data_IF_208103264357
#
_entry.id   IF_208103264357
#
_cell.length_a   1.000
_cell.length_b   1.000
_cell.length_c   1.000
_cell.angle_alpha   90.00
_cell.angle_beta   90.00
_cell.angle_gamma   90.00
#
_symmetry.space_group_name_H-M   'P 1'
#
loop_
_entity.id
_entity.type
_entity.pdbx_description
1 polymer ?
#
# COMPACT_ATOMS: atom_id res chain seq x y z
N UNK A 1 0.25 -6.77 -2.75
CA UNK A 1 -0.09 -5.98 -1.06
C UNK A 1 -0.87 -6.49 -0.24
N UNK A 2 -0.83 -6.81 1.40
CA UNK A 2 -2.04 -7.43 1.86
C UNK A 2 -3.43 -6.65 1.69
N UNK A 3 -4.01 -7.89 1.87
CA UNK A 3 -5.44 -6.89 1.75
C UNK A 3 -6.30 -6.45 2.82
N UNK A 4 -7.44 -5.47 2.72
CA UNK A 4 -7.55 -4.93 4.21
C UNK A 4 -8.66 -5.67 4.49
N UNK A 5 -8.96 -6.38 4.14
CA UNK A 5 -9.79 -7.63 5.01
C UNK A 5 -11.04 -7.07 5.97
N UNK A 6 -11.35 -6.22 5.53
CA UNK A 6 -12.90 -5.65 6.27
C UNK A 6 -12.37 -4.33 7.41
N UNK A 7 -11.12 -3.92 7.45
CA UNK A 7 -10.32 -2.82 8.00
C UNK A 7 -11.01 -1.74 7.29
N UNK A 8 -11.77 -0.91 8.10
CA UNK A 8 -12.40 0.81 7.97
C UNK A 8 -11.34 1.90 7.14
N UNK A 9 -10.37 1.81 8.15
CA UNK A 9 -9.75 3.16 8.21
C UNK A 9 -7.96 2.52 7.67
N UNK A 10 -7.62 3.45 7.31
CA UNK A 10 -5.90 3.36 6.96
C UNK A 10 -5.02 2.75 8.49
N UNK A 11 -5.76 3.30 9.51
CA UNK A 11 -4.89 3.11 11.24
C UNK A 11 -5.51 1.55 11.08
N UNK A 12 -6.24 1.37 10.84
CA UNK A 12 -7.11 -0.47 11.49
C UNK A 12 -6.31 -1.09 10.38
N UNK A 13 -5.60 -1.14 8.95
CA UNK A 13 -5.58 -1.43 8.40
C UNK A 13 -3.42 -1.89 8.67
N UNK A 14 -3.34 -1.37 8.93
CA UNK A 14 -1.98 -0.63 9.96
C UNK A 14 -1.69 -1.90 11.28
N UNK A 15 -2.39 -1.85 12.21
CA UNK A 15 -2.50 -2.43 13.05
C UNK A 15 -2.80 -3.62 13.14
N UNK A 16 -4.05 -4.34 12.26
CA UNK A 16 -4.51 -5.16 12.28
C UNK A 16 -4.43 -6.25 10.92
N UNK A 17 -3.63 -5.79 10.25
CA UNK A 17 -3.08 -6.33 8.91
C UNK A 17 -1.40 -6.47 8.66
N UNK A 18 -0.73 -5.40 8.58
CA UNK A 18 0.40 -5.08 7.90
C UNK A 18 1.51 -5.52 9.11
N UNK A 19 0.92 -4.58 9.94
CA UNK A 19 1.90 -4.71 11.47
C UNK A 19 2.26 -6.10 12.26
N UNK A 20 1.38 -7.09 12.29
CA UNK A 20 1.20 -8.19 12.61
C UNK A 20 1.41 -9.39 11.67
N UNK A 21 1.22 -8.79 10.58
CA UNK A 21 2.00 -9.71 9.48
C UNK A 21 3.78 -9.72 9.71
N UNK A 22 4.41 -8.50 9.85
CA UNK A 22 5.89 -8.10 9.84
C UNK A 22 6.28 -8.74 11.04
N UNK A 23 5.54 -8.08 12.08
CA UNK A 23 5.79 -8.82 13.16
C UNK A 23 5.88 -10.36 13.18
N UNK A 24 5.13 -10.96 12.63
CA UNK A 24 5.25 -12.60 12.63
C UNK A 24 6.39 -13.03 11.54
N UNK A 25 6.76 -12.12 10.09
CA UNK A 25 7.92 -12.58 9.57
C UNK A 25 8.92 -12.59 9.88
N UNK A 26 9.26 -11.66 11.72
CA UNK A 26 10.72 -11.17 12.14
C UNK A 26 10.94 -12.26 13.25
N UNK A 27 9.30 -13.26 13.30
CA UNK A 27 9.96 -14.29 14.68
C UNK A 27 11.21 -15.23 14.16
N UNK A 28 11.54 -15.34 12.84
CA UNK A 28 12.24 -16.34 12.65
C UNK A 28 13.73 -16.13 11.93
N UNK A 29 13.48 -14.78 12.04
CA UNK A 29 14.85 -13.94 11.65
C UNK A 29 15.32 -12.53 12.01
N UNK A 30 16.64 -12.33 11.98
CA UNK A 30 17.37 -11.33 12.82
C UNK A 30 17.01 -10.28 11.72
N UNK A 31 16.76 -9.96 10.45
CA UNK A 31 16.09 -8.78 9.81
C UNK A 31 14.90 -9.20 9.18
N UNK A 32 13.59 -8.31 8.74
CA UNK A 32 13.27 -8.21 7.80
C UNK A 32 13.27 -6.69 6.87
N UNK A 33 13.34 -6.74 5.24
CA UNK A 33 13.32 -5.61 4.30
C UNK A 33 12.17 -5.87 3.92
N UNK A 34 11.44 -4.93 4.13
CA UNK A 34 10.44 -4.56 3.10
C UNK A 34 10.51 -3.38 1.67
N UNK A 35 10.71 -4.12 1.27
CA UNK A 35 10.99 -3.48 -0.66
C UNK A 35 9.31 -3.08 -1.26
N UNK A 36 9.28 -1.79 -1.48
CA UNK A 36 8.13 -1.81 -2.21
C UNK A 36 8.28 -1.27 -4.08
N UNK A 37 7.40 -1.98 -4.61
CA UNK A 37 7.57 -1.31 -6.05
C UNK A 37 7.36 -0.37 -6.26
N UNK A 38 8.43 0.74 -6.61
CA UNK A 38 8.49 2.00 -7.33
C UNK A 38 8.12 2.13 -8.99
N UNK A 39 7.42 2.74 -9.43
CA UNK A 39 7.22 2.87 -11.00
C UNK A 39 8.20 4.18 -11.26
N UNK A 40 9.12 4.49 -11.28
CA UNK A 40 10.12 5.67 -11.99
C UNK A 40 9.64 6.21 -13.45
N UNK A 41 8.99 7.27 -13.12
CA UNK A 41 8.70 8.36 -14.37
C UNK A 41 9.70 8.22 -15.57
N UNK A 42 9.36 7.97 -16.68
CA UNK A 42 9.62 7.91 -17.91
C UNK A 42 10.54 6.10 -18.23
N UNK A 43 9.92 5.58 -17.36
CA UNK A 43 9.97 3.78 -17.84
C UNK A 43 9.01 3.42 -18.40
N UNK A 44 9.34 2.28 -19.11
CA UNK A 44 8.68 1.06 -20.14
C UNK A 44 7.82 1.12 -19.78
N UNK A 45 7.86 0.53 -18.03
CA UNK A 45 6.51 -0.33 -16.95
C UNK A 45 5.69 0.99 -16.82
N UNK A 46 5.75 2.39 -16.77
CA UNK A 46 4.96 3.64 -16.43
C UNK A 46 4.54 3.76 -17.76
N UNK A 47 5.27 3.73 -18.64
CA UNK A 47 4.45 3.98 -19.57
C UNK A 47 3.13 2.89 -20.19
N UNK A 48 3.56 1.53 -19.97
CA UNK A 48 2.26 0.83 -20.42
C UNK A 48 1.35 0.74 -18.86
N UNK A 49 1.38 0.99 -18.33
CA UNK A 49 0.55 1.11 -16.74
C UNK A 49 -0.59 2.65 -17.23
N UNK A 50 -0.19 3.61 -17.76
CA UNK A 50 -0.92 4.49 -18.04
C UNK A 50 -2.24 4.39 -18.88
N UNK A 51 -1.92 3.06 -20.00
CA UNK A 51 -3.11 2.70 -20.63
C UNK A 51 -4.11 1.65 -20.19
N UNK A 52 -3.30 1.21 -19.20
CA UNK A 52 -4.56 0.18 -17.67
C UNK A 52 -5.62 0.74 -17.45
N UNK A 53 -6.13 2.36 -17.73
CA UNK A 53 -7.00 2.63 -16.82
C UNK A 53 -6.50 3.31 -15.56
N UNK A 54 -7.24 4.57 -14.98
CA UNK A 54 -6.91 5.40 -13.61
C UNK A 54 -7.96 4.61 -12.43
N UNK A 55 -6.96 4.59 -11.63
CA UNK A 55 -8.04 4.60 -9.93
C UNK A 55 -8.46 5.61 -9.70
N UNK A 56 -9.02 6.06 -8.81
CA UNK A 56 -9.90 6.89 -7.74
C UNK A 56 -8.53 7.11 -7.45
N UNK A 57 -8.33 8.28 -7.29
CA UNK A 57 -6.79 9.36 -5.99
C UNK A 57 -7.94 9.47 -4.81
N UNK A 58 -7.19 8.58 -3.52
CA UNK A 58 -7.62 8.30 -2.32
C UNK A 58 -6.35 8.99 -1.07
N UNK A 59 -6.80 10.16 -0.63
CA UNK A 59 -5.69 10.65 0.08
C UNK A 59 -5.41 9.45 1.17
N UNK A 60 -4.29 9.13 2.10
CA UNK A 60 -3.93 8.48 2.99
C UNK A 60 -3.92 8.84 4.14
N UNK A 61 -4.62 9.20 5.29
CA UNK A 61 -4.86 9.29 6.88
C UNK A 61 -5.17 8.50 7.54
N UNK A 62 -4.99 8.60 8.72
CA UNK A 62 -5.10 7.73 9.96
C UNK A 62 -6.57 7.14 9.82
N UNK A 63 -7.50 8.13 9.82
CA UNK A 63 -9.08 8.07 9.67
C UNK A 63 -9.80 8.05 8.72
N UNK A 64 -8.83 7.93 7.50
CA UNK A 64 -9.68 7.65 6.23
C UNK A 64 -10.12 6.37 5.68
N UNK A 65 -11.17 6.13 4.96
CA UNK A 65 -12.07 5.13 5.15
C UNK A 65 -10.84 3.98 3.84
N UNK A 66 -10.45 3.47 4.04
CA UNK A 66 -9.92 2.17 3.36
C UNK A 66 -11.37 2.12 1.80
N UNK A 67 -10.78 2.02 0.85
CA UNK A 67 -11.34 1.86 -0.67
C UNK A 67 -11.89 -0.01 -0.70
N UNK A 68 -13.04 0.17 -0.76
CA UNK A 68 -14.00 -0.83 -1.05
C UNK A 68 -12.86 -1.71 -2.56
N UNK A 69 -12.86 -1.14 -3.23
CA UNK A 69 -11.77 -1.83 -4.69
C UNK A 69 -10.12 -1.63 -4.23
N UNK A 70 -9.55 -2.66 -3.69
CA UNK A 70 -7.96 -2.70 -3.15
C UNK A 70 -7.23 -2.94 -4.23
N UNK A 71 -7.11 -3.23 -5.44
CA UNK A 71 -6.76 -3.34 -6.52
C UNK A 71 -6.67 -2.45 -7.42
N UNK A 72 -7.73 -1.40 -7.51
CA UNK A 72 -8.23 -0.36 -7.95
C UNK A 72 -7.27 1.16 -7.52
N UNK A 73 -7.23 0.87 -5.79
CA UNK A 73 -6.83 2.00 -5.39
C UNK A 73 -5.47 1.74 -5.57
N UNK A 74 -4.09 0.53 -5.93
CA UNK A 74 -2.95 0.53 -5.73
C UNK A 74 -2.81 0.56 -7.43
N UNK A 75 -3.59 0.90 -8.10
CA UNK A 75 -3.36 1.33 -9.81
C UNK A 75 -3.06 2.63 -10.04
N UNK A 76 -3.04 3.42 -8.93
CA UNK A 76 -2.59 5.15 -8.71
C UNK A 76 -1.55 4.83 -8.10
N UNK A 77 -0.34 5.74 -8.70
CA UNK A 77 0.89 5.68 -7.73
C UNK A 77 0.88 6.65 -6.58
N UNK A 78 0.83 7.91 -6.67
CA UNK A 78 0.39 8.52 -5.71
C UNK A 78 0.08 7.75 -4.38
N UNK A 79 -1.44 7.00 -4.76
CA UNK A 79 -2.16 6.19 -3.57
C UNK A 79 -1.23 5.59 -2.93
N UNK A 80 -0.20 4.80 -3.61
CA UNK A 80 0.56 3.74 -3.33
C UNK A 80 1.84 4.55 -2.48
N UNK A 81 2.37 5.31 -3.14
CA UNK A 81 3.56 6.75 -2.47
C UNK A 81 2.92 6.58 -1.13
N UNK A 82 2.13 7.38 -0.56
CA UNK A 82 1.44 7.70 0.86
C UNK A 82 0.93 6.83 1.50
N UNK A 83 0.52 5.52 0.84
CA UNK A 83 0.21 4.62 1.67
C UNK A 83 1.64 3.72 2.06
N UNK A 84 2.45 3.92 1.43
CA UNK A 84 3.86 2.92 1.97
C UNK A 84 4.83 4.16 2.92
N UNK A 85 4.31 5.45 2.49
CA UNK A 85 5.08 6.17 3.67
C UNK A 85 4.52 6.18 4.81
N UNK A 86 3.13 6.36 4.52
CA UNK A 86 2.29 6.18 5.94
C UNK A 86 2.35 5.35 6.92
N UNK A 87 2.93 3.63 5.78
CA UNK A 87 3.26 2.47 6.67
C UNK A 87 4.88 2.32 7.09
N UNK A 88 5.37 2.95 6.50
CA UNK A 88 7.07 2.59 6.83
C UNK A 88 7.51 3.84 7.93
N UNK A 89 6.71 4.61 8.67
CA UNK A 89 6.85 5.68 9.69
C UNK A 89 6.16 5.10 11.00
N UNK A 90 5.28 4.04 10.93
CA UNK A 90 4.44 3.28 11.92
C UNK A 90 5.53 1.92 12.59
#
# INVERSE_FOLDING_TARGET
>A
MLKPNGCKTFQEYAQNVFMPFVAREIQSVSRVDIVWDEYRTNSLKSAARGKRGHGIRRRVQIDTRVPGSWDAFLRVNENKTELFGYLAIR
#
